data_IF_109412295325
#
_entry.id   IF_109412295325
#
_cell.length_a   1.000
_cell.length_b   1.000
_cell.length_c   1.000
_cell.angle_alpha   90.00
_cell.angle_beta   90.00
_cell.angle_gamma   90.00
#
_symmetry.space_group_name_H-M   'P 1'
#
loop_
_entity.id
_entity.type
_entity.pdbx_description
1 polymer ?
#
# COMPACT_ATOMS: atom_id res chain seq x y z
N UNK A 1 -35.90 -42.39 -21.78
CA UNK A 1 -34.56 -42.42 -22.60
C UNK A 1 -34.54 -40.94 -22.92
N UNK A 2 -33.50 -40.38 -22.47
CA UNK A 2 -32.94 -39.17 -23.28
C UNK A 2 -33.97 -37.95 -23.31
N UNK A 3 -34.18 -36.59 -23.16
CA UNK A 3 -32.31 -35.77 -22.88
C UNK A 3 -32.35 -34.62 -22.26
N UNK A 4 -31.77 -34.40 -21.26
CA UNK A 4 -31.49 -33.05 -20.48
C UNK A 4 -30.39 -32.59 -21.60
N UNK A 5 -30.43 -31.30 -22.26
CA UNK A 5 -29.48 -30.57 -22.34
C UNK A 5 -28.55 -29.68 -21.31
N UNK A 6 -27.44 -30.27 -20.94
CA UNK A 6 -27.29 -29.33 -19.98
C UNK A 6 -26.25 -28.15 -20.96
N UNK A 7 -26.91 -27.19 -20.14
CA UNK A 7 -26.52 -25.77 -20.41
C UNK A 7 -24.96 -25.38 -20.22
N UNK A 8 -23.95 -25.52 -21.40
CA UNK A 8 -22.72 -25.40 -20.81
C UNK A 8 -22.47 -23.55 -19.88
N UNK A 9 -22.30 -23.43 -18.68
CA UNK A 9 -21.82 -22.39 -18.24
C UNK A 9 -20.87 -21.76 -19.17
N UNK A 10 -20.71 -20.08 -19.94
CA UNK A 10 -19.55 -19.53 -20.54
C UNK A 10 -18.74 -19.81 -19.41
N UNK A 11 -17.60 -19.98 -18.89
CA UNK A 11 -16.37 -19.67 -18.34
C UNK A 11 -16.08 -18.84 -19.22
N UNK A 12 -16.13 -17.56 -18.84
CA UNK A 12 -15.22 -16.30 -19.29
C UNK A 12 -13.71 -16.21 -18.66
N UNK A 13 -12.38 -16.52 -18.96
CA UNK A 13 -12.09 -16.23 -18.05
C UNK A 13 -11.88 -14.62 -17.58
N UNK A 14 -11.28 -14.54 -16.30
CA UNK A 14 -11.74 -13.49 -15.85
C UNK A 14 -10.42 -12.31 -16.26
N UNK A 15 -10.63 -11.53 -17.15
CA UNK A 15 -9.67 -10.64 -17.53
C UNK A 15 -8.91 -10.12 -16.55
N UNK A 16 -7.23 -9.72 -16.72
CA UNK A 16 -6.16 -9.40 -15.89
C UNK A 16 -6.77 -7.79 -15.69
N UNK A 17 -6.93 -7.41 -14.79
CA UNK A 17 -6.76 -6.06 -14.61
C UNK A 17 -5.95 -5.35 -15.15
N UNK A 18 -4.43 -5.56 -15.95
CA UNK A 18 -3.50 -4.85 -16.78
C UNK A 18 -3.99 -5.11 -18.33
N UNK A 19 -5.35 -5.24 -18.32
CA UNK A 19 -5.85 -5.49 -19.64
C UNK A 19 -7.36 -4.73 -20.03
N UNK A 20 -7.19 -3.94 -18.51
CA UNK A 20 -8.51 -2.88 -18.43
C UNK A 20 -7.88 -1.84 -19.09
N UNK A 21 -8.75 -1.04 -20.00
CA UNK A 21 -9.02 0.31 -20.63
C UNK A 21 -9.32 1.39 -19.17
N UNK A 22 -8.49 2.50 -19.06
CA UNK A 22 -9.09 3.55 -18.59
C UNK A 22 -10.55 3.81 -18.21
N UNK A 23 -10.99 3.78 -18.85
CA UNK A 23 -12.39 3.78 -19.12
C UNK A 23 -13.54 2.84 -18.47
N UNK A 24 -12.98 1.14 -18.52
CA UNK A 24 -13.15 0.24 -17.98
C UNK A 24 -12.98 0.65 -16.39
N UNK A 25 -12.24 0.88 -15.80
CA UNK A 25 -11.49 1.09 -14.83
C UNK A 25 -12.28 2.40 -13.83
N UNK A 26 -12.34 3.53 -14.45
CA UNK A 26 -13.21 4.66 -14.29
C UNK A 26 -14.75 4.07 -13.84
N UNK A 27 -15.49 3.36 -14.53
CA UNK A 27 -17.16 2.67 -14.60
C UNK A 27 -16.54 1.90 -13.15
N UNK A 28 -16.04 1.07 -12.97
CA UNK A 28 -15.91 0.61 -11.69
C UNK A 28 -15.58 1.03 -10.57
N UNK A 29 -15.04 1.55 -10.64
CA UNK A 29 -14.43 3.13 -9.31
C UNK A 29 -15.52 3.89 -9.09
N UNK A 30 -16.12 4.44 -10.32
CA UNK A 30 -17.32 5.59 -9.69
C UNK A 30 -18.66 4.65 -9.47
N UNK A 31 -18.87 3.72 -9.57
CA UNK A 31 -19.50 2.52 -9.29
C UNK A 31 -19.76 2.63 -7.51
N UNK A 32 -18.60 2.96 -6.48
CA UNK A 32 -18.63 3.33 -5.66
C UNK A 32 -18.24 4.00 -4.63
N UNK A 33 -17.93 5.11 -5.79
CA UNK A 33 -17.97 6.07 -5.27
C UNK A 33 -19.09 7.67 -4.74
N UNK A 34 -19.15 7.91 -3.66
CA UNK A 34 -20.74 8.56 -3.29
C UNK A 34 -20.20 10.16 -3.33
N UNK A 35 -19.32 10.64 -1.90
CA UNK A 35 -19.16 12.02 -2.63
C UNK A 35 -17.83 12.46 -1.11
N UNK A 36 -17.30 13.31 -1.49
CA UNK A 36 -15.70 13.39 -0.81
C UNK A 36 -16.68 14.71 0.46
N UNK A 37 -17.39 13.84 1.50
CA UNK A 37 -18.13 14.70 2.14
C UNK A 37 -16.88 14.36 3.97
N UNK A 38 -16.40 13.34 3.80
CA UNK A 38 -15.45 12.86 4.85
C UNK A 38 -14.05 13.85 4.73
N UNK A 39 -13.94 14.64 5.56
CA UNK A 39 -12.63 15.57 6.74
C UNK A 39 -11.70 14.77 6.91
N UNK A 40 -10.19 14.49 5.81
CA UNK A 40 -9.55 14.34 6.24
C UNK A 40 -8.15 15.28 5.83
N UNK A 41 -7.29 15.46 7.32
CA UNK A 41 -5.66 16.31 6.69
C UNK A 41 -4.64 15.47 5.81
N UNK A 42 -5.18 15.17 4.69
CA UNK A 42 -4.31 14.20 3.81
C UNK A 42 -3.03 14.48 3.79
N UNK A 43 -2.43 16.01 3.98
CA UNK A 43 -1.32 16.22 3.89
C UNK A 43 -0.48 15.99 5.26
N UNK A 44 -0.84 15.91 6.59
CA UNK A 44 -0.18 15.44 7.69
C UNK A 44 0.02 13.88 7.68
N UNK A 45 -0.87 13.20 7.13
CA UNK A 45 -1.19 11.64 6.86
C UNK A 45 0.06 11.38 6.19
N UNK A 46 0.26 11.83 5.00
CA UNK A 46 1.09 12.13 3.85
C UNK A 46 2.36 12.20 4.30
N UNK A 47 2.60 13.51 5.08
CA UNK A 47 4.05 13.37 5.60
C UNK A 47 4.20 12.05 6.51
N UNK A 48 3.89 11.89 7.54
CA UNK A 48 3.37 10.53 8.49
C UNK A 48 4.02 9.27 7.42
N UNK A 49 3.39 9.07 6.42
CA UNK A 49 3.91 7.83 5.60
C UNK A 49 4.79 7.89 4.88
N UNK A 50 5.54 9.31 4.32
CA UNK A 50 6.54 9.56 4.18
C UNK A 50 7.84 9.54 4.80
N UNK A 51 7.56 9.75 6.19
CA UNK A 51 8.76 9.98 6.95
C UNK A 51 9.03 8.22 7.18
N UNK A 52 7.64 7.41 7.70
CA UNK A 52 8.10 5.94 8.06
C UNK A 52 8.43 5.17 6.71
N UNK A 53 7.70 5.64 5.68
CA UNK A 53 8.31 4.83 4.60
C UNK A 53 10.16 5.09 4.12
N UNK A 54 10.30 6.46 3.95
CA UNK A 54 11.84 7.20 3.82
C UNK A 54 12.51 6.45 4.64
N UNK A 55 12.63 6.10 6.07
CA UNK A 55 13.47 5.41 6.85
C UNK A 55 13.58 4.13 7.21
N UNK A 56 12.45 3.41 6.53
CA UNK A 56 12.48 2.09 6.79
C UNK A 56 12.68 1.21 5.33
N UNK A 57 12.92 1.97 4.16
CA UNK A 57 13.68 1.93 3.01
C UNK A 57 15.15 1.92 3.17
N UNK A 58 15.07 3.49 3.51
CA UNK A 58 16.90 3.55 3.84
C UNK A 58 17.41 2.32 4.69
N UNK A 59 17.02 2.21 5.94
CA UNK A 59 17.08 1.17 7.13
C UNK A 59 17.13 -0.04 6.25
N UNK A 60 16.20 -0.68 5.54
CA UNK A 60 16.75 -1.74 4.76
C UNK A 60 17.89 -1.65 3.74
N UNK A 61 18.28 -0.71 3.09
CA UNK A 61 19.16 -0.54 2.34
C UNK A 61 20.48 -0.30 2.35
N UNK A 62 20.59 -0.21 3.65
CA UNK A 62 21.69 -0.20 5.01
C UNK A 62 21.60 -1.39 5.09
N UNK A 63 20.53 -2.71 5.33
CA UNK A 63 21.25 -3.95 6.14
C UNK A 63 21.80 -4.50 4.79
N UNK A 64 21.06 -4.28 3.83
CA UNK A 64 20.92 -5.30 2.28
C UNK A 64 22.26 -5.01 1.56
N UNK A 65 22.85 -3.57 1.64
CA UNK A 65 24.07 -3.41 1.23
C UNK A 65 25.16 -3.25 1.56
N UNK A 66 25.38 -3.33 3.15
CA UNK A 66 26.22 -2.95 4.33
C UNK A 66 26.65 -1.69 3.75
N UNK A 67 25.86 -0.50 3.64
CA UNK A 67 26.19 0.88 3.63
C UNK A 67 25.99 1.24 5.24
N UNK A 68 26.62 2.21 5.17
CA UNK A 68 26.59 3.31 6.52
C UNK A 68 26.02 4.60 6.11
N UNK A 69 25.22 5.05 5.21
CA UNK A 69 24.03 5.92 4.39
C UNK A 69 23.68 6.86 6.09
N UNK A 70 24.14 7.25 6.43
CA UNK A 70 23.31 7.98 7.83
C UNK A 70 22.23 8.04 7.82
N UNK A 71 21.63 7.55 8.76
CA UNK A 71 19.61 7.58 8.62
C UNK A 71 19.24 9.30 8.75
N UNK A 72 20.41 10.03 9.95
CA UNK A 72 19.95 11.44 10.18
C UNK A 72 20.02 12.16 8.97
N UNK A 73 20.35 11.75 7.42
CA UNK A 73 20.64 12.84 6.27
C UNK A 73 18.80 13.07 6.05
N UNK A 74 18.12 12.37 6.29
CA UNK A 74 16.25 13.03 5.84
C UNK A 74 15.83 13.64 7.33
N UNK A 75 15.41 15.54 6.41
CA UNK A 75 15.00 16.00 7.16
C UNK A 75 13.53 15.59 7.59
N UNK A 76 12.87 15.23 8.59
CA UNK A 76 11.30 14.60 8.83
C UNK A 76 10.93 15.47 8.83
N UNK A 77 9.59 15.64 7.75
CA UNK A 77 8.85 16.66 7.99
C UNK A 77 7.83 16.46 9.14
N UNK A 78 7.44 18.04 10.16
CA UNK A 78 6.58 17.96 11.17
C UNK A 78 5.23 17.88 10.34
N UNK A 79 4.07 16.84 10.73
CA UNK A 79 2.53 16.62 10.68
C UNK A 79 2.35 17.65 11.13
N UNK A 80 1.01 18.27 11.21
CA UNK A 80 0.37 19.28 11.89
C UNK A 80 0.14 18.60 13.53
N UNK A 81 0.38 19.52 14.45
CA UNK A 81 0.65 19.00 16.13
C UNK A 81 -1.16 18.71 16.51
N UNK A 82 -2.19 18.65 15.84
CA UNK A 82 -3.52 18.33 16.61
C UNK A 82 -3.95 17.20 15.17
N UNK A 83 -3.13 17.22 14.88
CA UNK A 83 -3.60 15.68 13.59
C UNK A 83 -3.58 14.67 14.38
N UNK A 84 -4.73 14.00 13.95
CA UNK A 84 -4.97 12.96 14.76
C UNK A 84 -5.39 11.63 13.13
N UNK A 85 -4.73 10.53 13.40
CA UNK A 85 -5.01 9.84 12.16
C UNK A 85 -6.33 8.96 12.23
N UNK A 86 -6.84 8.60 11.57
CA UNK A 86 -8.20 8.04 11.40
C UNK A 86 -7.72 6.20 11.82
N UNK A 87 -7.52 6.00 13.38
CA UNK A 87 -7.11 4.49 12.65
C UNK A 87 -8.44 3.83 13.30
N UNK A 88 -9.64 3.45 13.34
CA UNK A 88 -10.93 2.60 12.58
C UNK A 88 -10.65 2.63 10.89
N UNK A 89 -10.31 3.40 10.50
CA UNK A 89 -10.55 3.40 8.94
C UNK A 89 -8.84 2.53 8.38
N UNK A 90 -7.88 3.02 9.10
CA UNK A 90 -6.52 2.30 8.91
C UNK A 90 -6.57 0.68 9.38
N UNK A 91 -6.87 0.33 10.09
CA UNK A 91 -7.48 -1.21 10.41
C UNK A 91 -8.61 -1.84 9.68
N UNK A 92 -9.56 -0.77 9.40
CA UNK A 92 -10.33 -1.38 8.15
C UNK A 92 -10.17 -1.79 7.15
N UNK A 93 -8.72 -1.01 6.48
CA UNK A 93 -7.74 -1.07 5.04
C UNK A 93 -7.31 -2.63 5.13
N UNK A 94 -6.76 -2.53 6.49
CA UNK A 94 -5.72 -3.39 7.18
C UNK A 94 -6.29 -4.63 6.78
N UNK A 95 -7.42 -5.17 7.56
CA UNK A 95 -8.35 -6.40 7.30
C UNK A 95 -8.45 -6.69 5.55
N UNK A 96 -8.91 -5.82 4.80
CA UNK A 96 -9.15 -5.76 3.51
C UNK A 96 -7.74 -6.08 2.61
N UNK A 97 -6.51 -6.02 3.07
CA UNK A 97 -4.95 -6.28 2.54
C UNK A 97 -4.99 -8.03 3.12
N UNK A 98 -5.22 -8.38 4.78
CA UNK A 98 -4.83 -9.37 5.04
C UNK A 98 -5.69 -10.96 4.76
N UNK A 99 -7.10 -10.13 4.57
CA UNK A 99 -7.81 -11.49 4.53
C UNK A 99 -7.70 -12.41 3.45
N UNK A 100 -7.24 -12.04 2.43
CA UNK A 100 -7.12 -12.75 0.81
C UNK A 100 -5.84 -13.81 0.89
N UNK A 101 -6.17 -14.85 0.20
CA UNK A 101 -4.74 -15.40 0.30
C UNK A 101 -3.67 -15.68 -1.00
N UNK A 102 -2.85 -15.48 -0.93
CA UNK A 102 -1.64 -15.38 -1.86
C UNK A 102 -1.73 -14.85 -3.11
N UNK A 103 -0.22 -14.54 -3.50
CA UNK A 103 -0.16 -13.29 -5.03
C UNK A 103 -1.35 -14.15 -6.10
N UNK A 104 -1.97 -13.33 -6.42
CA UNK A 104 -3.14 -13.36 -7.51
C UNK A 104 -3.34 -12.23 -8.39
N UNK A 105 -3.42 -11.85 -9.55
CA UNK A 105 -3.67 -10.47 -10.12
C UNK A 105 -5.38 -10.46 -9.40
N UNK A 106 -6.22 -11.09 -9.83
CA UNK A 106 -7.71 -11.31 -9.07
C UNK A 106 -7.51 -10.63 -7.82
N UNK A 107 -6.86 -10.97 -7.07
CA UNK A 107 -6.82 -10.58 -5.51
C UNK A 107 -6.31 -9.21 -5.60
N UNK A 108 -5.61 -9.29 -5.68
CA UNK A 108 -5.25 -7.39 -6.03
C UNK A 108 -5.88 -6.35 -6.73
N UNK A 109 -6.71 -7.10 -7.73
CA UNK A 109 -7.89 -5.95 -8.23
C UNK A 109 -9.03 -5.57 -7.64
N UNK A 110 -9.61 -7.18 -7.15
CA UNK A 110 -10.83 -7.00 -6.00
C UNK A 110 -10.57 -6.44 -4.77
N UNK A 111 -9.26 -6.70 -3.78
CA UNK A 111 -9.01 -5.93 -2.66
C UNK A 111 -9.29 -4.52 -3.14
N UNK A 112 -8.38 -3.76 -4.21
CA UNK A 112 -7.95 -2.29 -4.88
C UNK A 112 -9.82 -2.33 -4.56
N UNK A 113 -10.81 -2.31 -5.45
CA UNK A 113 -11.90 -2.09 -5.54
C UNK A 113 -12.76 -2.20 -4.12
N UNK A 114 -12.18 -3.31 -3.06
CA UNK A 114 -13.10 -3.33 -1.69
C UNK A 114 -12.69 -2.25 -1.40
N UNK A 115 -10.79 -1.72 -1.36
CA UNK A 115 -10.61 -0.66 -0.51
C UNK A 115 -11.17 0.43 -0.84
N UNK A 116 -11.74 0.76 -2.58
CA UNK A 116 -11.94 2.05 -2.92
C UNK A 116 -13.35 2.22 -2.29
N UNK A 117 -14.35 1.02 -2.12
CA UNK A 117 -15.92 1.36 -1.96
C UNK A 117 -15.78 1.63 -0.04
N UNK A 118 -14.84 0.81 0.61
CA UNK A 118 -14.79 1.66 2.33
C UNK A 118 -14.80 2.48 2.22
N UNK A 119 -13.81 3.75 1.20
CA UNK A 119 -13.10 4.38 1.24
C UNK A 119 -14.01 5.57 0.66
N UNK A 120 -15.12 5.44 0.16
CA UNK A 120 -16.15 6.12 -1.19
C UNK A 120 -16.71 7.16 -0.66
N UNK A 121 -15.82 7.59 0.58
CA UNK A 121 -16.55 9.11 0.90
C UNK A 121 -15.59 9.86 1.47
N UNK A 122 -14.37 9.36 0.97
CA UNK A 122 -13.20 9.96 1.07
C UNK A 122 -12.92 10.51 -0.65
N UNK A 123 -12.12 12.15 -0.49
CA UNK A 123 -11.52 12.55 -1.68
C UNK A 123 -10.63 11.29 -2.46
N UNK A 124 -10.44 11.78 -3.36
CA UNK A 124 -9.31 10.46 -4.29
C UNK A 124 -7.63 10.94 -4.02
N UNK A 125 -7.35 11.71 -3.06
CA UNK A 125 -6.04 11.69 -3.41
C UNK A 125 -6.11 11.08 -1.61
N UNK A 126 -6.76 11.27 -0.95
CA UNK A 126 -7.32 10.91 0.66
C UNK A 126 -7.17 9.19 0.64
N UNK A 127 -7.86 8.81 -0.39
CA UNK A 127 -8.04 7.60 -0.68
C UNK A 127 -6.71 6.74 -1.19
N UNK A 128 -5.79 7.36 -1.64
CA UNK A 128 -4.37 7.04 -1.69
C UNK A 128 -3.85 7.03 -0.99
N UNK A 129 -3.65 7.94 -0.42
CA UNK A 129 -2.52 8.50 1.02
C UNK A 129 -3.23 7.37 2.24
N UNK A 130 -4.55 7.19 2.30
CA UNK A 130 -5.15 6.09 3.86
C UNK A 130 -4.47 5.05 2.65
N UNK A 131 -4.54 4.38 2.12
CA UNK A 131 -3.80 3.09 1.59
C UNK A 131 -2.51 3.05 1.81
N UNK A 132 -1.37 3.95 1.33
CA UNK A 132 -0.66 4.71 1.91
C UNK A 132 0.01 4.83 3.20
N UNK A 133 -0.55 4.74 4.00
CA UNK A 133 0.07 5.29 5.62
C UNK A 133 -0.38 3.83 6.09
N UNK A 134 -1.71 3.00 5.92
CA UNK A 134 -1.63 1.15 6.47
C UNK A 134 -0.96 0.69 5.89
N UNK A 135 -0.19 0.86 4.97
CA UNK A 135 0.61 0.05 3.76
C UNK A 135 2.41 0.58 4.78
N UNK A 136 2.41 1.89 4.86
CA UNK A 136 3.51 2.63 5.61
C UNK A 136 3.83 1.98 7.05
N UNK A 137 2.54 1.84 8.18
CA UNK A 137 2.97 1.31 9.30
C UNK A 137 2.95 -0.45 8.89
N UNK A 138 2.16 -0.78 8.32
CA UNK A 138 2.84 -2.41 8.30
C UNK A 138 4.18 -2.83 7.81
N UNK A 139 4.66 -2.05 6.62
CA UNK A 139 6.09 -1.93 6.56
C UNK A 139 7.16 -1.77 7.40
N UNK A 140 6.19 -0.49 8.05
CA UNK A 140 7.66 0.35 9.30
C UNK A 140 7.64 -0.76 10.59
N UNK A 141 6.73 -1.49 10.60
CA UNK A 141 6.70 -2.44 11.63
C UNK A 141 7.56 -3.74 11.42
N UNK A 142 7.18 -4.01 10.31
CA UNK A 142 8.81 -5.39 9.79
C UNK A 142 9.92 -4.80 9.60
N UNK A 143 10.47 -3.75 9.78
CA UNK A 143 11.41 -2.61 9.51
C UNK A 143 12.55 -2.92 10.71
N UNK A 144 11.04 -2.31 11.76
CA UNK A 144 11.81 -1.86 13.52
C UNK A 144 11.81 -3.29 13.93
N UNK A 145 10.93 -4.60 14.00
CA UNK A 145 10.91 -5.53 14.39
C UNK A 145 12.09 -6.42 13.53
N UNK A 146 12.71 -6.35 12.57
CA UNK A 146 13.89 -6.41 11.76
C UNK A 146 15.20 -6.21 11.92
N UNK A 147 15.72 -5.77 13.35
CA UNK A 147 16.83 -5.23 14.12
C UNK A 147 17.76 -4.24 12.86
N UNK A 148 16.84 -3.73 12.36
CA UNK A 148 17.47 -2.64 11.30
C UNK A 148 17.31 -1.10 12.25
N UNK A 149 17.35 -0.93 13.53
CA UNK A 149 17.53 -0.18 14.47
C UNK A 149 18.08 -0.92 15.68
N UNK A 150 18.75 0.14 16.03
CA UNK A 150 18.67 -0.36 18.23
C UNK A 150 17.81 -0.84 19.09
N UNK A 151 18.05 -2.20 19.45
CA UNK A 151 16.75 -2.55 19.36
C UNK A 151 16.45 -2.65 21.68
N UNK A 152 15.15 -1.98 21.59
CA UNK A 152 14.75 -2.38 23.48
C UNK A 152 14.04 -4.11 23.81
N UNK A 153 14.33 -3.76 25.23
CA UNK A 153 13.73 -5.06 25.16
C UNK A 153 12.34 -5.35 25.02
N UNK A 154 11.53 -4.66 25.03
CA UNK A 154 9.95 -4.44 24.36
C UNK A 154 10.00 -5.57 23.40
N UNK A 155 10.70 -4.72 22.39
CA UNK A 155 11.14 -5.34 20.91
C UNK A 155 11.21 -6.40 20.73
N UNK A 156 12.28 -6.91 21.67
CA UNK A 156 12.92 -8.54 21.97
C UNK A 156 11.77 -9.17 22.29
N UNK A 157 10.87 -8.92 22.93
CA UNK A 157 9.62 -10.06 23.36
C UNK A 157 8.56 -10.28 22.62
N UNK A 158 8.37 -9.06 21.90
CA UNK A 158 7.26 -8.96 20.37
C UNK A 158 7.80 -9.92 19.34
N UNK A 159 9.14 -9.79 19.43
CA UNK A 159 9.88 -10.25 18.25
C UNK A 159 9.78 -11.87 18.51
N UNK A 160 9.87 -12.21 19.69
CA UNK A 160 10.02 -13.70 20.36
C UNK A 160 8.54 -14.09 20.10
N UNK A 161 7.55 -13.49 20.33
CA UNK A 161 6.11 -14.26 20.13
C UNK A 161 5.84 -14.25 18.56
N UNK A 162 6.42 -13.05 17.57
CA UNK A 162 6.13 -13.18 16.48
C UNK A 162 7.11 -14.44 15.38
N UNK A 163 7.89 -14.71 16.47
CA UNK A 163 9.01 -15.51 15.42
C UNK A 163 9.39 -14.80 14.39
N UNK A 164 9.96 -13.85 14.80
CA UNK A 164 10.62 -12.92 13.85
C UNK A 164 12.36 -12.84 14.12
N UNK A 165 12.93 -13.40 15.62
CA UNK A 165 14.62 -12.78 15.61
C UNK A 165 15.42 -14.21 14.97
N UNK A 166 15.32 -15.14 14.17
CA UNK A 166 16.03 -16.06 13.51
C UNK A 166 16.91 -16.25 12.07
N UNK A 167 15.74 -15.77 11.52
CA UNK A 167 15.34 -16.51 9.95
C UNK A 167 15.61 -15.27 9.18
N UNK A 168 15.76 -14.05 10.10
CA UNK A 168 15.82 -12.85 9.48
C UNK A 168 16.98 -12.67 8.41
N UNK A 169 17.82 -12.61 8.68
CA UNK A 169 19.22 -12.65 8.43
C UNK A 169 19.28 -13.57 6.97
N UNK A 170 18.89 -14.58 7.01
CA UNK A 170 18.76 -15.65 6.13
C UNK A 170 17.49 -15.72 4.82
N UNK A 171 16.56 -15.03 5.13
CA UNK A 171 15.17 -14.64 4.61
C UNK A 171 15.99 -13.15 3.89
N UNK A 172 16.64 -11.83 4.31
CA UNK A 172 17.16 -10.70 3.76
C UNK A 172 17.97 -11.48 2.80
N UNK A 173 18.97 -12.44 2.80
CA UNK A 173 19.95 -12.72 2.24
C UNK A 173 19.10 -13.53 0.85
N UNK A 174 18.21 -14.74 0.89
CA UNK A 174 17.57 -15.36 -0.04
C UNK A 174 16.70 -14.51 -0.86
N UNK A 175 16.03 -13.76 0.12
CA UNK A 175 15.34 -12.66 -1.03
C UNK A 175 15.90 -10.99 -1.18
N UNK A 176 17.34 -10.98 -1.30
CA UNK A 176 17.72 -9.57 -1.60
C UNK A 176 17.50 -8.76 -2.52
N UNK A 177 17.51 -9.57 -3.66
CA UNK A 177 17.14 -9.07 -5.12
C UNK A 177 15.50 -8.36 -4.65
N UNK A 178 14.76 -8.90 -4.57
CA UNK A 178 13.09 -8.93 -4.22
C UNK A 178 13.09 -7.84 -3.08
N UNK A 179 13.57 -7.59 -2.14
CA UNK A 179 13.77 -6.54 -1.15
C UNK A 179 14.50 -5.29 -2.24
N UNK A 180 15.62 -5.27 -2.96
CA UNK A 180 15.66 -4.05 -3.39
C UNK A 180 14.44 -3.65 -4.27
N UNK A 181 13.67 -4.79 -5.25
CA UNK A 181 13.48 -4.28 -6.26
C UNK A 181 11.61 -3.74 -5.39
N UNK A 182 11.47 -4.17 -4.54
CA UNK A 182 10.37 -3.64 -3.64
C UNK A 182 10.42 -2.32 -3.13
N UNK A 183 11.69 -2.04 -2.12
CA UNK A 183 12.09 -0.41 -1.92
C UNK A 183 11.74 0.60 -2.79
N UNK A 184 12.34 0.01 -4.49
CA UNK A 184 12.12 0.53 -5.75
C UNK A 184 10.62 1.01 -5.88
N UNK A 185 9.62 0.20 -5.92
CA UNK A 185 8.23 0.23 -6.28
C UNK A 185 7.85 0.95 -5.27
N UNK A 186 8.04 1.09 -3.58
CA UNK A 186 7.71 1.64 -2.31
C UNK A 186 7.98 3.38 -2.66
N UNK A 187 9.34 3.18 -3.40
CA UNK A 187 9.71 4.99 -3.33
C UNK A 187 9.21 5.56 -4.86
N UNK A 188 9.12 4.79 -5.70
CA UNK A 188 8.38 5.11 -7.18
C UNK A 188 6.40 4.97 -6.52
N UNK A 189 6.38 4.57 -6.00
CA UNK A 189 4.37 4.97 -5.43
C UNK A 189 4.31 5.68 -4.53
N UNK A 190 5.47 5.83 -3.60
CA UNK A 190 5.20 7.36 -2.81
C UNK A 190 5.61 8.70 -3.28
N UNK A 191 6.22 8.64 -4.12
CA UNK A 191 6.52 9.85 -5.22
C UNK A 191 4.83 10.32 -5.96
N UNK A 192 4.67 9.04 -6.78
CA UNK A 192 3.50 8.92 -7.23
C UNK A 192 1.98 9.62 -6.51
N UNK A 193 1.96 9.02 -5.07
CA UNK A 193 0.73 9.53 -4.60
C UNK A 193 1.04 11.26 -3.75
N UNK A 194 2.31 12.01 -4.54
CA UNK A 194 2.75 13.01 -3.72
C UNK A 194 2.19 13.72 -4.91
N UNK A 195 2.58 12.81 -6.19
CA UNK A 195 1.97 14.25 -7.37
C UNK A 195 0.62 14.47 -7.59
N UNK A 196 0.19 13.45 -7.02
CA UNK A 196 -1.60 12.56 -7.10
C UNK A 196 -1.97 14.01 -5.51
N UNK A 197 -2.06 14.02 -4.68
CA UNK A 197 -1.64 15.04 -3.79
C UNK A 197 -1.65 16.34 -3.94
N UNK A 198 -0.40 16.59 -5.06
CA UNK A 198 -0.52 18.23 -5.27
C UNK A 198 -1.77 18.26 -6.61
N UNK A 199 -1.55 17.53 -7.46
CA UNK A 199 -2.70 17.66 -8.79
C UNK A 199 -3.68 17.72 -8.10
N UNK A 200 -4.11 17.23 -6.99
CA UNK A 200 -5.63 17.76 -6.24
C UNK A 200 -5.79 18.90 -5.45
N UNK A 201 -4.66 19.03 -4.97
CA UNK A 201 -4.67 20.67 -4.72
C UNK A 201 -4.75 21.59 -5.54
N UNK A 202 -4.18 21.61 -7.02
CA UNK A 202 -4.78 22.42 -8.18
C UNK A 202 -5.99 22.16 -9.09
N UNK A 203 -6.35 21.02 -9.19
CA UNK A 203 -7.50 20.54 -9.41
C UNK A 203 -8.95 21.65 -9.17
N UNK A 204 -8.86 21.99 -7.91
CA UNK A 204 -9.54 23.48 -6.83
C UNK A 204 -9.35 24.33 -7.74
N UNK A 205 -8.72 25.27 -8.57
CA UNK A 205 -8.50 26.15 -9.60
C UNK A 205 -8.52 26.07 -10.82
N UNK A 206 -8.56 24.62 -11.88
CA UNK A 206 -8.65 24.26 -13.05
C UNK A 206 -9.35 22.82 -13.37
N UNK A 207 -10.15 22.83 -14.08
CA UNK A 207 -11.24 21.32 -13.81
C UNK A 207 -10.80 20.64 -14.88
N UNK A 208 -9.91 21.22 -16.39
CA UNK A 208 -9.25 20.43 -17.26
C UNK A 208 -8.09 19.50 -16.87
N UNK A 209 -7.68 19.93 -15.54
CA UNK A 209 -6.31 18.98 -14.68
C UNK A 209 -6.85 17.70 -14.22
N UNK A 210 -8.20 16.97 -14.47
CA UNK A 210 -8.99 16.30 -13.50
C UNK A 210 -9.13 14.89 -14.44
N UNK A 211 -8.64 14.91 -15.90
CA UNK A 211 -8.97 13.82 -16.48
C UNK A 211 -8.65 12.08 -16.20
N UNK A 212 -7.72 11.89 -15.39
CA UNK A 212 -6.86 10.73 -15.08
C UNK A 212 -6.89 10.36 -13.63
N UNK A 213 -6.68 11.61 -12.25
CA UNK A 213 -6.61 11.13 -11.52
C UNK A 213 -7.15 9.88 -10.84
N UNK A 214 -8.15 9.61 -11.03
CA UNK A 214 -8.87 8.68 -10.12
C UNK A 214 -8.50 7.16 -10.54
N UNK A 215 -7.95 6.94 -12.26
CA UNK A 215 -7.49 6.23 -12.22
C UNK A 215 -6.00 6.20 -11.72
N UNK A 216 -5.17 6.87 -11.79
CA UNK A 216 -4.06 7.09 -11.29
C UNK A 216 -3.80 6.88 -9.75
N UNK A 217 -4.98 7.13 -9.04
CA UNK A 217 -5.44 6.39 -7.71
C UNK A 217 -5.84 4.80 -7.47
N UNK A 218 -6.01 4.18 -8.88
CA UNK A 218 -6.63 3.04 -8.46
C UNK A 218 -5.13 2.40 -8.84
N UNK A 219 -4.96 2.60 -9.53
CA UNK A 219 -3.20 2.29 -10.00
C UNK A 219 -2.44 2.32 -8.66
N UNK A 220 -2.03 3.42 -7.95
CA UNK A 220 -1.48 3.34 -6.61
C UNK A 220 -1.64 2.70 -5.74
N UNK A 221 -3.15 2.16 -6.06
CA UNK A 221 -3.84 1.54 -4.50
C UNK A 221 -3.33 0.04 -4.97
N UNK A 222 -3.68 -0.42 -6.19
CA UNK A 222 -3.14 -1.90 -6.32
C UNK A 222 -1.83 -1.84 -6.47
N UNK A 223 -0.73 -1.00 -7.10
CA UNK A 223 0.71 -0.85 -6.53
C UNK A 223 0.97 -1.63 -4.94
N UNK A 224 0.45 -0.95 -4.08
CA UNK A 224 0.52 -0.79 -2.82
C UNK A 224 -0.28 -2.39 -1.99
N UNK A 225 -1.41 -2.40 -2.83
CA UNK A 225 -1.58 -3.94 -2.42
C UNK A 225 -0.84 -5.36 -2.72
N UNK A 226 -0.67 -4.69 -3.95
CA UNK A 226 0.57 -5.91 -4.63
C UNK A 226 2.10 -5.85 -3.66
N UNK A 227 2.72 -4.81 -3.11
CA UNK A 227 3.53 -4.63 -2.64
C UNK A 227 3.56 -5.15 -1.33
N UNK A 228 2.16 -5.41 -0.26
CA UNK A 228 1.97 -6.24 0.62
C UNK A 228 1.97 -7.27 0.40
N UNK A 229 1.00 -7.68 -0.62
CA UNK A 229 1.09 -9.36 -0.17
C UNK A 229 2.84 -9.66 -0.91
N UNK A 230 3.36 -9.12 -1.68
CA UNK A 230 4.47 -9.73 -1.90
C UNK A 230 5.72 -9.47 -0.92
N UNK A 231 5.61 -8.56 0.00
CA UNK A 231 6.15 -8.41 1.49
C UNK A 231 5.17 -9.60 2.31
N UNK A 232 4.42 -10.35 2.31
CA UNK A 232 3.80 -10.94 3.18
C UNK A 232 4.57 -12.64 2.80
N UNK A 233 4.28 -12.34 0.98
CA UNK A 233 5.28 -13.81 0.42
C UNK A 233 6.57 -13.99 0.93
N UNK A 234 7.43 -13.22 0.90
CA UNK A 234 8.72 -13.34 1.12
C UNK A 234 9.30 -13.49 3.17
N UNK A 235 8.45 -13.03 3.55
CA UNK A 235 8.13 -13.77 5.23
C UNK A 235 7.75 -14.86 5.14
N UNK A 236 6.96 -15.66 4.46
CA UNK A 236 6.56 -17.02 4.89
C UNK A 236 6.95 -17.81 4.10
N UNK A 237 7.77 -17.59 3.17
CA UNK A 237 8.95 -18.84 2.82
C UNK A 237 9.79 -19.39 3.41
N UNK A 238 9.22 -20.14 4.45
CA UNK A 238 9.92 -20.61 5.48
C UNK A 238 10.53 -22.39 5.30
#
# INVERSE_FOLDING_TARGET
>A
MASRKASASSYQPNKSFFTLSDQEILTKIYATHVCDNEKLDVESLLIIAENILNRATLAFDNALLGTQATIEQWEEKTPKASFSPPLCTLKLISYEMNCKAGPSDEIAHETTLSILEKLSSYSWDAKAVLTLANFALEYGEFCALAQIQPSDQLVNSVRTLKRVPVLLNAILQKHQQAFVDLNKVIRATLEMIKCIFELEKLSNYDTKVLDHIEVDVYWAIITIVASTTQLSCIFSDE
#
